data_IF_745247041297
#
_entry.id   IF_745247041297
#
_cell.length_a   1.000
_cell.length_b   1.000
_cell.length_c   1.000
_cell.angle_alpha   90.00
_cell.angle_beta   90.00
_cell.angle_gamma   90.00
#
_symmetry.space_group_name_H-M   'P 1'
#
loop_
_entity.id
_entity.type
_entity.pdbx_description
1 polymer ?
#
# COMPACT_ATOMS: atom_id res chain seq x y z
N UNK A 1 16.48 6.72 -6.14
CA UNK A 1 15.51 5.72 -5.78
C UNK A 1 15.48 5.18 -4.22
N UNK A 2 14.52 4.96 -3.56
CA UNK A 2 14.46 4.16 -2.20
C UNK A 2 15.32 2.64 -2.85
N UNK A 3 16.19 2.27 -2.14
CA UNK A 3 16.20 0.97 -2.46
C UNK A 3 15.96 -0.07 -1.36
N UNK A 4 15.64 -1.54 -1.32
CA UNK A 4 14.93 -2.10 -0.87
C UNK A 4 15.33 -2.53 0.57
N UNK A 5 16.25 -2.45 1.07
CA UNK A 5 16.91 -2.67 2.43
C UNK A 5 16.46 -1.47 2.71
N UNK A 6 16.90 -0.04 2.99
CA UNK A 6 16.28 0.85 3.49
C UNK A 6 14.58 0.68 3.61
N UNK A 7 13.62 0.07 2.89
CA UNK A 7 12.29 0.04 3.06
C UNK A 7 12.28 -0.64 4.26
N UNK A 8 12.90 -1.85 3.80
CA UNK A 8 12.46 -3.05 4.73
C UNK A 8 13.23 -2.77 6.17
N UNK A 9 14.51 -1.88 5.92
CA UNK A 9 14.49 -1.66 7.46
C UNK A 9 13.75 -0.51 8.22
N UNK A 10 13.41 0.17 7.61
CA UNK A 10 12.53 1.05 8.17
C UNK A 10 11.28 0.70 8.76
N UNK A 11 10.38 -0.28 8.09
CA UNK A 11 9.28 -1.07 8.37
C UNK A 11 9.80 -2.35 9.39
N UNK A 12 11.01 -2.76 9.64
CA UNK A 12 11.28 -3.85 10.62
C UNK A 12 11.68 -2.81 11.88
N UNK A 13 12.33 -1.95 11.63
CA UNK A 13 12.92 -0.23 12.80
C UNK A 13 11.47 0.19 13.45
N UNK A 14 10.43 0.21 13.08
CA UNK A 14 9.00 0.49 13.03
C UNK A 14 8.48 0.35 14.41
N UNK A 15 8.41 0.21 15.69
CA UNK A 15 7.97 -0.86 16.46
C UNK A 15 6.20 -0.85 16.96
N UNK A 16 5.79 0.22 16.61
CA UNK A 16 4.16 0.68 16.54
C UNK A 16 3.50 0.06 15.87
N UNK A 17 2.91 -0.86 16.22
CA UNK A 17 2.23 -1.80 14.86
C UNK A 17 1.35 -0.93 14.18
N UNK A 18 0.61 -0.37 14.49
CA UNK A 18 -0.17 0.69 13.55
C UNK A 18 0.95 1.42 12.96
N UNK A 19 1.39 2.11 13.00
CA UNK A 19 2.45 2.61 11.95
C UNK A 19 3.49 1.77 11.06
N UNK A 20 3.42 0.82 11.67
CA UNK A 20 4.22 -0.04 10.66
C UNK A 20 3.43 -0.72 9.74
N UNK A 21 2.14 -1.09 10.12
CA UNK A 21 1.30 -1.56 9.27
C UNK A 21 0.75 -0.30 8.15
N UNK A 22 1.01 1.18 8.61
CA UNK A 22 0.99 2.06 8.08
C UNK A 22 2.12 2.53 6.68
N UNK A 23 3.45 1.66 7.29
CA UNK A 23 4.43 1.81 5.97
C UNK A 23 4.12 0.02 5.21
N UNK A 24 3.67 -0.63 5.77
CA UNK A 24 3.73 -1.34 4.88
C UNK A 24 2.99 -1.74 3.68
N UNK A 25 1.84 -1.01 4.18
CA UNK A 25 0.79 -0.81 3.05
C UNK A 25 0.55 0.22 2.03
N UNK A 26 1.67 1.17 2.60
CA UNK A 26 2.27 2.10 1.24
C UNK A 26 3.30 1.18 0.49
N UNK A 27 4.43 0.73 0.98
CA UNK A 27 5.17 0.49 0.40
C UNK A 27 5.08 -0.61 -0.36
N UNK A 28 4.36 -1.66 -0.53
CA UNK A 28 3.80 -3.11 -0.59
C UNK A 28 2.72 -2.83 -1.73
N UNK A 29 1.42 -2.17 -1.04
CA UNK A 29 -0.10 -1.82 -1.78
C UNK A 29 0.03 -0.80 -2.49
N UNK A 30 1.09 0.02 -2.65
CA UNK A 30 0.86 1.33 -3.05
C UNK A 30 0.16 2.17 -2.69
N UNK A 31 -0.43 2.12 -1.26
CA UNK A 31 -1.55 3.23 -0.94
C UNK A 31 -1.00 4.54 -0.89
N UNK A 32 -2.38 5.34 -1.85
CA UNK A 32 -2.02 6.90 -1.35
C UNK A 32 -2.06 6.73 0.22
N UNK A 33 -1.67 7.88 0.84
CA UNK A 33 -1.62 8.25 2.32
C UNK A 33 -3.10 8.83 2.45
N UNK A 34 -3.56 9.37 1.88
CA UNK A 34 -5.23 9.54 1.97
C UNK A 34 -6.18 8.30 1.87
N UNK A 35 -5.95 7.54 0.91
CA UNK A 35 -6.48 6.36 0.96
C UNK A 35 -6.31 5.37 1.86
N UNK A 36 -5.12 5.58 2.70
CA UNK A 36 -4.37 4.88 3.90
C UNK A 36 -5.09 5.33 5.28
N UNK A 37 -5.70 6.51 4.95
CA UNK A 37 -6.04 7.56 6.62
C UNK A 37 -7.68 7.28 6.27
N UNK A 38 -8.20 6.57 5.15
CA UNK A 38 -9.67 6.83 5.22
C UNK A 38 -10.25 5.31 5.39
N UNK A 39 -9.35 4.26 5.50
CA UNK A 39 -9.83 2.84 5.19
C UNK A 39 -10.70 2.57 6.19
N UNK A 40 -11.72 1.58 6.53
CA UNK A 40 -12.34 1.17 7.47
C UNK A 40 -12.31 -0.51 7.21
N UNK A 41 -12.33 -0.88 8.35
CA UNK A 41 -12.32 -2.56 8.57
C UNK A 41 -13.32 -2.78 7.69
N UNK A 42 -14.38 -2.62 6.80
CA UNK A 42 -15.25 -2.80 6.28
C UNK A 42 -14.92 -2.84 4.64
N UNK A 43 -13.88 -1.78 4.62
CA UNK A 43 -13.52 -2.22 2.90
C UNK A 43 -12.13 -3.46 3.16
N UNK A 44 -11.94 -3.99 4.43
CA UNK A 44 -11.19 -5.30 4.34
C UNK A 44 -11.60 -6.41 3.44
N UNK A 45 -11.28 -7.22 2.70
CA UNK A 45 -12.22 -8.59 2.38
C UNK A 45 -11.07 -9.38 1.75
N UNK A 46 -10.52 -10.18 2.65
CA UNK A 46 -8.91 -11.20 2.51
C UNK A 46 -8.33 -10.52 2.34
N UNK A 47 -7.81 -10.94 0.53
CA UNK A 47 -6.34 -10.13 0.48
C UNK A 47 -6.34 -8.50 -0.55
N UNK A 48 -8.10 -8.25 -0.11
CA UNK A 48 -8.55 -6.98 -1.30
C UNK A 48 -8.33 -5.44 -0.06
N UNK A 49 -8.44 -4.56 -0.63
CA UNK A 49 -8.50 -3.61 -0.44
C UNK A 49 -9.82 -2.36 -1.09
N UNK A 50 -10.64 -2.26 -0.46
CA UNK A 50 -11.49 -1.56 -1.28
C UNK A 50 -11.48 0.18 -1.06
N UNK A 51 -11.26 0.99 -2.13
CA UNK A 51 -11.14 2.75 -1.83
C UNK A 51 -12.11 3.00 -2.46
N UNK A 52 -13.20 3.60 -1.93
CA UNK A 52 -14.39 3.94 -2.11
C UNK A 52 -14.60 5.69 -2.14
N UNK A 53 -13.35 6.04 -2.22
CA UNK A 53 -13.25 7.88 -2.43
C UNK A 53 -11.69 7.70 -3.08
N UNK A 54 -11.29 7.17 -4.47
CA UNK A 54 -10.10 7.07 -5.40
C UNK A 54 -10.36 8.77 -6.12
N UNK A 55 -8.76 8.89 -6.04
CA UNK A 55 -8.12 10.16 -6.72
C UNK A 55 -8.61 10.13 -8.39
N UNK A 56 -8.88 8.75 -8.44
CA UNK A 56 -9.26 9.34 -10.08
C UNK A 56 -10.65 9.17 -10.50
N UNK A 57 -11.77 9.34 -9.19
CA UNK A 57 -13.04 10.05 -9.43
C UNK A 57 -14.23 8.74 -10.16
N UNK A 58 -13.34 7.25 -9.97
CA UNK A 58 -14.29 6.46 -10.07
C UNK A 58 -14.88 6.01 -8.48
N UNK A 59 -15.94 4.96 -8.59
CA UNK A 59 -16.80 5.13 -7.66
C UNK A 59 -16.05 3.90 -6.75
N UNK A 60 -15.13 3.19 -7.12
CA UNK A 60 -14.33 2.33 -6.04
C UNK A 60 -12.81 1.68 -7.10
N UNK A 61 -11.76 1.72 -6.22
CA UNK A 61 -11.15 0.94 -6.48
C UNK A 61 -10.33 -0.08 -5.75
N UNK A 62 -9.68 -1.18 -6.00
CA UNK A 62 -9.13 -2.35 -5.13
C UNK A 62 -8.12 -2.60 -5.48
N UNK A 63 -7.17 -2.26 -4.04
CA UNK A 63 -5.72 -2.56 -4.01
C UNK A 63 -5.78 -4.50 -3.06
N UNK A 64 -4.41 -4.85 -3.64
CA UNK A 64 -4.32 -6.08 -3.22
C UNK A 64 -2.94 -6.43 -2.17
N UNK A 65 -2.76 -7.11 -1.54
CA UNK A 65 -2.13 -7.30 -0.50
C UNK A 65 -1.34 -8.35 -0.11
N UNK A 66 -0.22 -8.31 0.08
CA UNK A 66 0.65 -9.57 0.32
C UNK A 66 0.21 -10.88 1.34
N UNK A 67 -0.07 -12.07 1.67
CA UNK A 67 -0.28 -12.83 2.59
C UNK A 67 0.06 -12.02 3.91
N UNK A 68 0.53 -11.88 4.43
CA UNK A 68 1.52 -11.41 5.02
C UNK A 68 0.99 -10.01 6.27
N UNK A 69 0.84 -8.94 4.97
CA UNK A 69 0.30 -8.08 5.48
C UNK A 69 -1.00 -7.87 5.45
N UNK A 70 -2.32 -8.85 4.86
CA UNK A 70 -3.33 -9.38 5.57
C UNK A 70 -3.34 -9.74 6.73
N UNK A 71 -2.70 -10.72 6.62
CA UNK A 71 -2.55 -11.23 8.24
C UNK A 71 -2.75 -10.63 9.15
N UNK A 72 -1.28 -9.60 9.14
CA UNK A 72 -0.91 -8.25 10.11
C UNK A 72 -1.95 -7.50 10.41
N UNK A 73 -2.56 -7.23 9.70
CA UNK A 73 -4.25 -5.95 9.50
C UNK A 73 -5.41 -6.78 10.22
N UNK A 74 -5.55 -8.24 9.76
CA UNK A 74 -6.47 -8.46 10.61
C UNK A 74 -6.06 -8.69 12.15
N UNK A 75 -4.95 -9.04 12.77
CA UNK A 75 -4.50 -9.44 13.98
C UNK A 75 -4.90 -7.78 14.19
N UNK A 76 -4.44 -6.61 14.03
CA UNK A 76 -4.36 -5.47 14.46
C UNK A 76 -5.72 -5.19 14.86
N UNK A 77 -6.63 -5.82 13.59
CA UNK A 77 -8.01 -5.03 13.71
C UNK A 77 -8.91 -5.92 14.80
N UNK A 78 -8.67 -7.06 15.01
CA UNK A 78 -9.16 -8.34 16.05
C UNK A 78 -9.01 -7.72 17.46
N UNK A 79 -7.21 -7.02 17.67
CA UNK A 79 -7.00 -6.97 18.45
C UNK A 79 -7.23 -5.55 19.28
N UNK A 80 -7.56 -4.45 18.27
CA UNK A 80 -7.87 -3.09 18.87
C UNK A 80 -9.66 -3.15 18.79
N UNK A 81 -10.52 -4.34 19.05
CA UNK A 81 -11.57 -4.35 18.73
C UNK A 81 -12.46 -3.63 17.59
N UNK A 82 -11.96 -3.25 16.26
CA UNK A 82 -12.65 -2.09 16.01
C UNK A 82 -13.66 -2.77 15.88
N UNK A 83 -15.00 -1.88 15.08
CA UNK A 83 -16.00 -2.02 14.49
C UNK A 83 -16.12 -1.91 12.85
N UNK A 84 -16.94 -3.09 12.02
CA UNK A 84 -17.01 -2.45 10.70
C UNK A 84 -16.74 -1.47 10.17
N UNK A 85 -17.70 -0.53 10.14
CA UNK A 85 -17.62 1.42 9.73
C UNK A 85 -16.27 1.86 10.46
N UNK A 86 -15.34 1.73 11.39
CA UNK A 86 -14.15 2.38 12.74
C UNK A 86 -13.06 2.30 11.45
N UNK A 87 -12.71 3.77 11.43
CA UNK A 87 -11.17 3.50 10.70
C UNK A 87 -10.16 2.53 10.96
N UNK A 88 -9.48 2.11 10.91
CA UNK A 88 -8.23 1.11 11.06
C UNK A 88 -7.01 2.12 11.62
N UNK A 89 -7.06 2.89 10.59
CA UNK A 89 -6.11 3.81 11.25
C UNK A 89 -6.64 5.24 11.63
N UNK A 90 -7.40 5.54 13.32
CA UNK A 90 -7.60 6.93 13.24
C UNK A 90 -6.63 7.79 13.82
N UNK A 91 -6.01 8.19 12.75
CA UNK A 91 -4.81 9.04 12.36
C UNK A 91 -4.97 10.11 11.69
N UNK A 92 -5.00 11.61 12.08
CA UNK A 92 -5.18 12.37 11.38
C UNK A 92 -4.10 12.67 10.08
N UNK A 93 -3.38 13.49 8.95
CA UNK A 93 -2.70 13.69 8.56
C UNK A 93 -1.18 14.63 9.01
N UNK A 94 -2.04 15.28 9.95
CA UNK A 94 -0.60 16.12 11.03
C UNK A 94 0.07 14.99 11.83
N UNK A 95 -0.86 14.17 11.76
CA UNK A 95 -0.12 12.76 13.22
C UNK A 95 0.79 11.97 11.96
N UNK A 96 0.03 11.55 10.66
CA UNK A 96 1.03 10.61 9.72
C UNK A 96 2.41 11.59 9.29
N UNK A 97 2.30 12.37 9.19
CA UNK A 97 3.47 12.97 8.75
C UNK A 97 4.61 13.73 9.96
N UNK A 98 3.90 13.95 11.34
CA UNK A 98 4.66 13.65 12.00
C UNK A 98 5.94 12.67 12.36
N UNK A 99 4.77 11.23 11.94
CA UNK A 99 5.36 10.26 12.47
C UNK A 99 6.85 10.03 10.70
N UNK A 100 6.56 10.07 10.25
CA UNK A 100 7.60 10.39 9.03
C UNK A 100 8.52 11.31 9.03
N UNK A 101 8.36 12.65 9.21
CA UNK A 101 9.37 13.20 10.03
C UNK A 101 10.00 12.80 11.49
N UNK A 102 9.80 12.08 12.32
CA UNK A 102 10.19 11.69 13.00
C UNK A 102 11.37 10.45 12.60
N UNK A 103 10.83 9.68 11.60
CA UNK A 103 11.36 8.16 11.13
C UNK A 103 12.59 8.79 10.52
N UNK A 104 12.45 9.83 8.78
CA UNK A 104 13.37 10.63 8.59
C UNK A 104 14.19 10.69 9.21
N UNK A 105 14.23 11.35 10.39
CA UNK A 105 15.42 12.12 11.41
C UNK A 105 16.07 11.06 12.03
N UNK A 106 15.29 9.81 12.46
CA UNK A 106 16.15 8.53 12.93
C UNK A 106 17.18 7.58 12.13
N UNK A 107 16.73 7.76 10.46
CA UNK A 107 17.50 7.22 9.94
C UNK A 107 18.24 7.97 8.96
N UNK A 108 18.17 9.34 9.24
CA UNK A 108 18.96 10.44 8.63
C UNK A 108 18.63 10.49 6.90
N UNK A 109 17.47 9.76 6.62
CA UNK A 109 17.18 10.30 5.42
C UNK A 109 15.49 11.00 5.05
N UNK A 110 15.56 11.15 3.66
CA UNK A 110 14.22 12.16 3.04
C UNK A 110 13.69 11.30 2.84
N UNK A 111 12.22 11.52 3.20
CA UNK A 111 11.29 10.29 2.37
C UNK A 111 10.02 10.79 2.54
N UNK A 112 8.93 11.05 1.66
CA UNK A 112 7.43 11.26 1.57
C UNK A 112 7.03 9.88 1.97
N UNK A 113 5.24 10.20 2.30
CA UNK A 113 4.52 9.45 1.86
C UNK A 113 4.30 8.63 0.22
N UNK A 114 4.53 9.84 -0.76
CA UNK A 114 4.99 9.55 -2.27
C UNK A 114 5.70 8.59 -2.62
N UNK A 115 6.88 8.97 -1.77
CA UNK A 115 8.66 8.20 -2.24
C UNK A 115 8.09 6.32 -1.89
N UNK A 116 7.00 5.75 -0.73
CA UNK A 116 7.19 4.58 -0.30
C UNK A 116 6.20 4.33 -1.35
N UNK A 117 4.99 4.78 -2.03
CA UNK A 117 4.09 4.51 -3.14
C UNK A 117 4.99 4.15 -4.68
N UNK A 118 5.83 5.26 -4.80
CA UNK A 118 6.97 5.16 -5.84
C UNK A 118 7.78 3.98 -5.93
N UNK A 119 8.51 3.82 -4.46
CA UNK A 119 8.67 2.42 -4.48
C UNK A 119 8.50 1.44 -5.04
N UNK A 120 7.63 1.41 -4.46
CA UNK A 120 6.00 0.00 -4.77
C UNK A 120 6.04 -0.53 -6.36
N UNK A 121 5.90 0.72 -6.98
CA UNK A 121 6.00 0.77 -8.31
C UNK A 121 7.38 0.60 -8.86
N UNK A 122 8.25 1.02 -8.33
CA UNK A 122 10.01 1.57 -9.10
C UNK A 122 10.04 0.07 -9.02
N UNK A 123 9.92 -0.73 -7.55
CA UNK A 123 10.51 -2.08 -7.08
C UNK A 123 9.63 -3.67 -8.27
N UNK A 124 8.46 -3.20 -8.41
CA UNK A 124 7.67 -3.99 -8.75
C UNK A 124 8.39 -4.12 -10.96
N UNK A 125 8.35 -3.13 -10.96
CA UNK A 125 9.07 -3.06 -12.71
C UNK A 125 10.28 -3.87 -12.73
N UNK A 126 11.43 -3.43 -11.55
CA UNK A 126 12.82 -3.66 -11.21
C UNK A 126 12.76 -5.55 -11.06
N UNK A 127 11.58 -5.83 -10.50
CA UNK A 127 11.43 -7.62 -10.11
C UNK A 127 10.58 -8.06 -11.24
N UNK A 128 10.44 -7.36 -13.05
CA UNK A 128 9.87 -8.34 -13.97
C UNK A 128 8.85 -7.99 -14.00
N UNK A 129 8.23 -7.27 -12.75
CA UNK A 129 5.97 -7.03 -13.44
C UNK A 129 6.03 -6.39 -14.33
N UNK A 130 5.27 -6.84 -15.25
CA UNK A 130 4.89 -6.15 -16.41
C UNK A 130 4.12 -4.54 -16.07
N UNK A 131 4.98 -3.53 -17.09
CA UNK A 131 4.29 -2.23 -16.57
C UNK A 131 3.07 -2.12 -16.58
N UNK A 132 2.16 -2.99 -17.71
CA UNK A 132 0.59 -2.91 -17.48
C UNK A 132 0.17 -2.89 -15.66
N UNK A 133 0.61 -4.46 -15.29
CA UNK A 133 -0.01 -4.70 -14.02
C UNK A 133 0.64 -3.83 -12.78
N UNK A 134 1.64 -3.30 -12.82
CA UNK A 134 2.27 -2.19 -12.26
C UNK A 134 1.54 -0.99 -12.14
N UNK A 135 1.42 -0.44 -13.27
CA UNK A 135 0.05 0.38 -13.59
C UNK A 135 -1.58 0.48 -12.96
N UNK A 136 -1.62 -1.32 -13.89
CA UNK A 136 -3.19 -1.10 -12.82
C UNK A 136 -3.43 -1.51 -11.39
N UNK A 137 -2.87 -2.01 -11.04
CA UNK A 137 -2.73 -2.75 -9.57
C UNK A 137 -1.97 -2.07 -8.86
N UNK A 138 -0.70 -1.61 -8.75
CA UNK A 138 -0.06 -0.96 -7.86
C UNK A 138 -0.36 0.60 -7.77
N UNK A 139 0.09 1.21 -8.77
CA UNK A 139 -0.78 2.52 -9.08
C UNK A 139 -1.63 2.57 -9.25
N UNK A 140 -2.55 1.98 -9.55
CA UNK A 140 -3.95 2.06 -9.98
C UNK A 140 -4.52 3.70 -10.87
N UNK A 141 -3.98 3.70 -11.90
CA UNK A 141 -3.57 5.14 -12.81
C UNK A 141 -5.21 4.95 -13.46
N UNK A 142 -5.68 5.76 -13.82
CA UNK A 142 -7.15 6.54 -14.54
C UNK A 142 -6.77 6.46 -16.34
N UNK A 143 -5.25 6.87 -16.43
CA UNK A 143 -5.00 7.36 -17.48
C UNK A 143 -4.24 6.48 -18.53
N UNK A 144 -4.79 6.29 -19.64
CA UNK A 144 -4.69 4.65 -20.73
C UNK A 144 -3.69 5.29 -21.05
N UNK A 145 -3.07 6.44 -21.91
CA UNK A 145 -3.16 7.17 -23.29
C UNK A 145 -0.81 6.16 -23.02
N UNK A 146 -0.75 5.76 -22.44
CA UNK A 146 0.24 4.59 -22.68
C UNK A 146 0.40 2.93 -22.42
N UNK A 147 -0.73 2.37 -22.39
CA UNK A 147 -0.53 1.14 -22.09
C UNK A 147 -1.99 0.65 -22.87
N UNK A 148 -2.01 1.53 -24.08
CA UNK A 148 -3.66 1.02 -25.06
C UNK A 148 -2.91 -0.28 -25.99
N UNK A 149 -1.18 -0.37 -26.40
CA UNK A 149 -1.25 -0.99 -27.41
C UNK A 149 -1.44 -2.88 -26.86
N UNK A 150 -1.21 -3.00 -25.47
CA UNK A 150 -1.19 -4.58 -24.90
C UNK A 150 -2.30 -4.71 -24.29
N UNK A 151 -3.58 -5.46 -24.74
CA UNK A 151 -4.78 -6.15 -24.43
C UNK A 151 -4.70 -6.88 -23.40
N UNK A 152 -5.60 -6.63 -21.92
CA UNK A 152 -5.86 -7.88 -21.36
C UNK A 152 -6.59 -7.67 -19.74
N UNK A 153 -7.62 -7.93 -19.38
CA UNK A 153 -7.99 -7.99 -18.29
C UNK A 153 -7.17 -8.36 -16.91
N UNK A 154 -6.29 -8.20 -16.40
CA UNK A 154 -5.57 -8.63 -15.39
C UNK A 154 -6.64 -8.98 -13.94
N UNK A 155 -6.20 -9.97 -13.94
CA UNK A 155 -7.24 -11.33 -13.38
C UNK A 155 -6.72 -10.77 -11.67
N UNK A 156 -7.85 -11.24 -10.92
CA UNK A 156 -7.66 -10.86 -9.25
C UNK A 156 -6.58 -11.91 -9.00
N UNK A 157 -6.78 -13.60 -9.38
CA UNK A 157 -5.29 -14.30 -9.78
C UNK A 157 -4.11 -14.22 -9.71
N UNK A 158 -4.35 -13.17 -10.43
CA UNK A 158 -2.68 -12.50 -11.36
C UNK A 158 -1.97 -11.32 -10.18
N UNK A 159 -2.94 -10.45 -10.38
CA UNK A 159 -2.34 -9.91 -9.47
C UNK A 159 -2.89 -10.17 -7.97
N UNK A 160 -2.86 -11.06 -6.87
CA UNK A 160 -2.70 -11.43 -5.91
C UNK A 160 -1.16 -12.56 -6.38
N UNK A 161 -0.96 -13.26 -7.09
CA UNK A 161 0.21 -13.76 -7.80
C UNK A 161 1.40 -12.70 -7.62
N UNK A 162 1.14 -11.42 -8.15
CA UNK A 162 2.43 -10.80 -8.11
C UNK A 162 3.03 -10.18 -6.94
N UNK A 163 1.44 -10.02 -6.27
CA UNK A 163 1.90 -9.16 -4.61
C UNK A 163 2.72 -10.36 -3.89
N UNK A 164 2.50 -11.87 -3.71
CA UNK A 164 3.45 -13.04 -3.45
C UNK A 164 4.78 -12.93 -4.01
N UNK A 165 5.16 -13.15 -4.75
CA UNK A 165 6.18 -12.49 -5.92
C UNK A 165 7.13 -11.89 -5.37
N UNK A 166 6.40 -10.37 -5.48
CA UNK A 166 7.45 -9.60 -4.72
C UNK A 166 7.49 -9.46 -3.01
N UNK A 167 6.67 -9.91 -2.14
CA UNK A 167 6.60 -9.72 -1.26
C UNK A 167 6.11 -10.92 -0.19
N UNK A 168 6.45 -11.99 -0.31
CA UNK A 168 5.65 -13.52 0.23
C UNK A 168 7.40 -14.02 0.61
N UNK A 169 7.58 -13.54 0.72
CA UNK A 169 9.00 -14.12 2.21
C UNK A 169 8.86 -13.34 3.26
#
# INVERSE_FOLDING_TARGET
ILEKELVDEMIYNTKDPRNRLMLELQARCGLRIGELLSLRVSDVSDRKLTINTPKSGKDAEIAFMPEQVARRLREYSALKGLSPDARIFPVCYSTARTFMRKLRAKLSITISPHDLRRYSATYASHNGVPLEIVSKVILRHQDLKTIQIYLGKVSEHEAIRWMDILHGK
#
